data_IF_499254107158
#
_entry.id   IF_499254107158
#
_cell.length_a   1.000
_cell.length_b   1.000
_cell.length_c   1.000
_cell.angle_alpha   90.00
_cell.angle_beta   90.00
_cell.angle_gamma   90.00
#
_symmetry.space_group_name_H-M   'P 1'
#
loop_
_entity.id
_entity.type
_entity.pdbx_description
1 polymer ?
#
# COMPACT_ATOMS: atom_id res chain seq x y z
N UNK A 1 -5.80 -5.81 19.69
CA UNK A 1 -5.65 -5.66 17.94
C UNK A 1 -4.53 -4.38 17.83
N UNK A 2 -3.10 -4.85 17.46
CA UNK A 2 -2.75 -3.59 16.63
C UNK A 2 -3.37 -2.41 15.80
N UNK A 3 -3.14 -1.34 16.82
CA UNK A 3 -3.94 -0.12 16.05
C UNK A 3 -2.49 0.86 16.18
N UNK A 4 -1.83 1.59 14.74
CA UNK A 4 -0.64 2.52 15.34
C UNK A 4 -2.04 3.75 14.14
N UNK A 5 -1.97 4.50 15.42
CA UNK A 5 -3.12 5.79 14.61
C UNK A 5 -2.57 7.58 14.87
N UNK A 6 -1.11 6.98 16.42
CA UNK A 6 -1.00 8.43 17.19
C UNK A 6 0.59 7.83 17.23
N UNK A 7 1.36 9.25 17.07
CA UNK A 7 2.97 9.51 18.03
C UNK A 7 3.10 8.15 18.47
N UNK A 8 1.92 7.90 20.07
CA UNK A 8 2.56 7.67 20.87
C UNK A 8 1.76 6.03 20.29
N UNK A 9 1.43 5.33 19.86
CA UNK A 9 1.05 4.21 19.58
C UNK A 9 2.65 3.20 18.71
N UNK A 10 3.00 4.61 17.53
CA UNK A 10 3.88 4.23 17.10
C UNK A 10 5.29 4.12 17.96
N UNK A 11 5.56 4.63 18.98
CA UNK A 11 6.37 4.97 19.64
C UNK A 11 6.50 3.81 20.80
N UNK A 12 5.27 3.54 20.73
CA UNK A 12 4.82 1.70 21.76
C UNK A 12 4.88 0.71 20.96
N UNK A 13 4.53 0.77 20.27
CA UNK A 13 4.28 -0.61 19.11
C UNK A 13 4.96 -1.09 18.45
N UNK A 14 5.98 0.39 17.97
CA UNK A 14 7.02 -0.20 16.50
C UNK A 14 7.94 0.53 16.34
N UNK A 15 9.17 -0.07 16.73
CA UNK A 15 10.72 -0.14 16.77
C UNK A 15 10.75 -1.37 17.05
N UNK A 16 11.07 -1.66 15.42
CA UNK A 16 11.61 -3.16 14.81
C UNK A 16 13.98 -2.77 15.79
N UNK A 17 14.27 -3.47 15.80
CA UNK A 17 15.15 -3.78 16.46
C UNK A 17 16.05 -4.06 14.85
N UNK A 18 15.28 -4.43 13.97
CA UNK A 18 16.09 -5.04 12.51
C UNK A 18 15.43 -3.72 11.41
N UNK A 19 16.80 -3.92 9.99
CA UNK A 19 15.98 -3.42 9.05
C UNK A 19 14.74 -3.38 8.39
N UNK A 20 13.18 -3.43 8.50
CA UNK A 20 12.56 -3.59 8.02
C UNK A 20 12.46 -4.32 5.99
N UNK A 21 13.40 -3.63 5.42
CA UNK A 21 13.90 -3.47 4.34
C UNK A 21 14.68 -4.98 3.74
N UNK A 22 15.42 -5.45 4.75
CA UNK A 22 16.51 -6.60 4.31
C UNK A 22 16.38 -8.08 5.55
N UNK A 23 15.76 -7.61 7.04
CA UNK A 23 15.98 -7.95 7.82
C UNK A 23 16.73 -8.45 8.67
N UNK A 24 17.99 -7.64 8.91
CA UNK A 24 18.91 -7.73 9.39
C UNK A 24 19.22 -6.62 10.16
N UNK A 25 19.87 -7.09 11.80
CA UNK A 25 19.39 -6.39 12.27
C UNK A 25 20.47 -5.29 12.09
N UNK A 26 20.18 -3.80 13.16
CA UNK A 26 20.35 -2.41 12.85
C UNK A 26 21.78 -2.11 13.80
N UNK A 27 21.38 -2.91 14.84
CA UNK A 27 22.56 -2.89 15.84
C UNK A 27 24.40 -3.52 15.40
N UNK A 28 24.06 -4.27 13.94
CA UNK A 28 25.47 -4.65 13.34
C UNK A 28 26.58 -3.72 13.50
N UNK A 29 26.59 -2.57 13.64
CA UNK A 29 27.63 -1.46 13.50
C UNK A 29 27.57 -0.88 11.63
N UNK A 30 26.20 -1.35 11.52
CA UNK A 30 26.41 -0.75 10.00
C UNK A 30 25.38 0.71 10.31
N UNK A 31 25.94 1.92 8.98
CA UNK A 31 25.16 3.05 9.61
C UNK A 31 23.76 3.21 8.94
N UNK A 32 22.83 3.42 10.01
CA UNK A 32 21.69 3.52 10.10
C UNK A 32 20.77 4.89 9.58
N UNK A 33 19.61 5.33 8.99
CA UNK A 33 19.10 6.40 9.02
C UNK A 33 17.30 6.02 8.80
N UNK A 34 16.57 7.11 9.08
CA UNK A 34 15.10 7.17 9.27
C UNK A 34 14.50 7.08 7.72
N UNK A 35 13.85 6.15 7.59
CA UNK A 35 12.61 5.73 6.52
C UNK A 35 11.49 6.41 6.52
N UNK A 36 10.85 7.16 5.66
CA UNK A 36 9.48 8.14 5.75
C UNK A 36 8.73 6.89 4.86
N UNK A 37 8.16 5.77 5.22
CA UNK A 37 6.94 5.02 4.92
C UNK A 37 5.66 4.81 5.07
N UNK A 38 4.89 5.57 4.05
CA UNK A 38 5.34 5.84 2.96
C UNK A 38 6.15 7.05 2.81
N UNK A 39 6.63 7.28 1.42
CA UNK A 39 7.48 8.33 1.40
C UNK A 39 7.39 9.51 1.96
N UNK A 40 7.49 10.63 2.77
CA UNK A 40 6.91 12.28 2.74
C UNK A 40 6.67 12.93 1.95
N UNK A 41 7.36 12.62 0.80
CA UNK A 41 7.04 13.46 -0.36
C UNK A 41 5.61 13.01 -0.97
N UNK A 42 5.15 11.97 -1.25
CA UNK A 42 3.80 11.63 -1.67
C UNK A 42 2.85 12.70 -1.48
N UNK A 43 2.87 13.17 0.31
CA UNK A 43 2.14 14.06 0.73
C UNK A 43 2.36 15.28 0.61
N UNK A 44 1.18 15.90 0.63
CA UNK A 44 1.22 17.55 0.34
C UNK A 44 1.51 18.47 2.21
N UNK A 45 2.49 19.47 1.98
CA UNK A 45 3.21 19.63 2.95
C UNK A 45 1.89 20.00 4.67
N UNK A 46 0.58 20.21 4.46
CA UNK A 46 -0.70 20.36 5.44
C UNK A 46 -0.85 18.94 5.91
N UNK A 47 -0.19 18.11 5.27
CA UNK A 47 -1.00 16.45 5.45
C UNK A 47 0.16 16.15 6.17
N UNK A 48 1.13 16.48 6.43
CA UNK A 48 2.96 15.76 6.87
C UNK A 48 2.72 15.97 8.50
N UNK A 49 1.89 16.77 8.95
CA UNK A 49 1.86 17.70 10.16
C UNK A 49 1.15 16.39 11.51
N UNK A 50 0.40 15.49 10.52
CA UNK A 50 -0.14 14.51 11.67
C UNK A 50 0.82 13.14 11.00
N UNK A 51 1.61 12.45 12.39
CA UNK A 51 2.27 11.48 12.78
C UNK A 51 2.88 10.54 11.52
N UNK A 52 3.69 11.54 10.74
CA UNK A 52 4.39 10.82 9.42
C UNK A 52 5.72 9.34 9.97
N UNK A 53 5.22 8.40 9.67
CA UNK A 53 5.65 7.17 10.19
C UNK A 53 7.34 6.57 9.57
N UNK A 54 8.50 7.10 10.66
CA UNK A 54 9.39 7.27 10.10
C UNK A 54 10.36 5.78 10.48
N UNK A 55 10.77 4.47 10.38
CA UNK A 55 11.17 4.02 10.57
C UNK A 55 12.74 3.85 10.06
N UNK A 56 13.24 3.24 11.39
CA UNK A 56 14.93 2.73 11.47
C UNK A 56 15.14 1.77 10.33
N UNK A 57 16.13 2.02 8.86
CA UNK A 57 16.60 1.14 8.42
C UNK A 57 17.97 1.39 7.98
N UNK A 58 19.10 0.40 7.23
CA UNK A 58 20.06 0.65 6.85
C UNK A 58 20.10 1.45 5.68
N UNK A 59 21.44 2.62 5.64
CA UNK A 59 21.22 3.72 4.92
C UNK A 59 21.72 3.08 3.62
N UNK A 60 21.86 1.79 2.69
CA UNK A 60 22.02 1.42 1.68
C UNK A 60 21.38 0.89 1.37
N UNK A 61 20.00 0.50 2.12
CA UNK A 61 18.48 0.17 1.89
C UNK A 61 17.76 1.39 1.95
N UNK A 62 17.76 2.36 2.41
CA UNK A 62 17.04 3.54 2.52
C UNK A 62 17.46 4.28 1.13
N UNK A 63 18.70 4.57 0.23
CA UNK A 63 19.12 4.97 -1.15
C UNK A 63 19.15 4.23 -2.05
N UNK A 64 18.87 2.88 -2.18
CA UNK A 64 18.08 2.07 -3.10
C UNK A 64 16.57 2.25 -3.50
N UNK A 65 15.76 3.24 -2.88
CA UNK A 65 14.29 3.85 -2.93
C UNK A 65 15.04 5.60 -3.76
N UNK A 66 15.79 6.26 -3.94
CA UNK A 66 15.92 7.22 -4.21
C UNK A 66 15.49 7.90 -5.47
N UNK A 67 15.52 7.07 -6.41
CA UNK A 67 15.11 7.43 -7.71
C UNK A 67 13.37 6.97 -7.64
N UNK A 68 12.75 5.81 -7.26
CA UNK A 68 11.62 5.58 -6.88
C UNK A 68 10.72 6.67 -6.40
N UNK A 69 11.27 6.87 -5.50
CA UNK A 69 10.69 8.12 -4.48
C UNK A 69 10.36 9.70 -4.63
N UNK A 70 11.91 9.22 -5.70
CA UNK A 70 11.25 10.78 -7.03
C UNK A 70 10.72 10.47 -7.44
N UNK A 71 10.09 9.72 -8.86
CA UNK A 71 9.27 9.22 -9.78
C UNK A 71 7.92 9.55 -9.40
N UNK A 72 8.34 8.87 -7.85
CA UNK A 72 6.34 8.99 -7.21
C UNK A 72 6.22 10.16 -6.76
N UNK A 73 7.32 11.18 -5.98
CA UNK A 73 7.34 12.74 -6.01
C UNK A 73 6.58 13.33 -7.04
N UNK A 74 7.38 13.27 -8.05
CA UNK A 74 6.94 13.68 -9.13
C UNK A 74 5.47 13.75 -9.46
N UNK A 75 4.85 12.23 -9.79
CA UNK A 75 3.77 12.04 -9.99
C UNK A 75 2.35 12.56 -9.00
N UNK A 76 3.04 12.46 -7.67
CA UNK A 76 1.79 13.15 -6.75
C UNK A 76 1.95 14.48 -6.61
N UNK A 77 2.68 15.54 -7.21
CA UNK A 77 2.89 16.86 -7.08
C UNK A 77 1.86 16.81 -8.23
N UNK A 78 2.27 16.75 -9.84
CA UNK A 78 1.16 16.51 -10.47
C UNK A 78 -0.28 16.55 -10.21
N UNK A 79 -0.49 15.07 -9.30
CA UNK A 79 -1.63 14.89 -9.21
C UNK A 79 -2.35 16.04 -8.14
N UNK A 80 -1.58 16.72 -7.45
CA UNK A 80 -2.13 17.82 -6.55
C UNK A 80 -2.01 18.86 -7.19
N UNK A 81 -1.93 19.35 -8.13
CA UNK A 81 -1.63 21.02 -9.04
C UNK A 81 -0.53 21.26 -8.53
N UNK A 82 0.79 20.54 -8.04
CA UNK A 82 2.16 20.92 -7.96
C UNK A 82 3.00 21.54 -8.86
N UNK A 83 3.84 22.14 -8.72
CA UNK A 83 4.56 23.07 -9.68
C UNK A 83 5.59 22.05 -10.21
N UNK A 84 5.99 21.23 -9.61
CA UNK A 84 6.99 19.85 -10.45
C UNK A 84 6.13 19.40 -11.95
N UNK A 85 4.99 19.93 -12.07
CA UNK A 85 4.35 19.84 -13.60
C UNK A 85 4.70 20.37 -14.58
N UNK A 86 5.34 21.49 -13.91
CA UNK A 86 5.75 22.64 -14.60
C UNK A 86 7.02 22.64 -15.12
N UNK A 87 8.27 21.93 -14.52
CA UNK A 87 9.37 21.70 -14.26
C UNK A 87 9.32 20.43 -15.62
N UNK A 88 9.86 20.69 -17.10
CA UNK A 88 9.99 19.82 -18.08
C UNK A 88 11.34 18.65 -18.08
N UNK A 89 12.29 18.91 -17.39
CA UNK A 89 13.66 18.04 -16.61
C UNK A 89 12.79 17.04 -16.29
N UNK A 90 11.89 17.48 -14.93
CA UNK A 90 11.46 16.24 -14.16
C UNK A 90 10.63 15.48 -14.35
N UNK A 91 9.56 15.89 -15.51
CA UNK A 91 8.39 15.47 -15.98
C UNK A 91 9.29 14.28 -17.18
N UNK A 92 10.42 14.54 -17.30
CA UNK A 92 11.50 13.35 -18.36
C UNK A 92 11.78 12.23 -18.02
N UNK A 93 11.56 12.30 -16.56
CA UNK A 93 11.48 11.18 -15.44
C UNK A 93 10.46 9.87 -15.55
N UNK A 94 9.50 10.95 -16.00
CA UNK A 94 8.10 9.94 -15.96
C UNK A 94 8.47 9.66 -17.82
N UNK A 95 8.07 8.26 -17.90
CA UNK A 95 7.56 8.07 -19.25
C UNK A 95 5.78 8.08 -19.52
N UNK A 96 5.44 8.39 -20.76
CA UNK A 96 3.95 8.39 -20.86
C UNK A 96 3.71 7.86 -22.60
N UNK A 97 2.57 7.28 -22.40
CA UNK A 97 2.06 6.21 -23.58
C UNK A 97 0.55 7.15 -23.57
N UNK A 98 0.57 7.00 -25.02
CA UNK A 98 -0.99 7.32 -25.55
C UNK A 98 -1.29 5.85 -25.66
N UNK A 99 -2.85 5.31 -25.49
CA UNK A 99 -3.47 4.13 -25.30
C UNK A 99 -4.67 4.33 -25.59
N UNK A 100 -4.76 3.71 -26.76
CA UNK A 100 -6.57 4.20 -27.44
C UNK A 100 -7.33 2.84 -27.17
N UNK A 101 -8.54 2.82 -26.25
CA UNK A 101 -9.03 1.93 -26.17
C UNK A 101 -10.69 1.99 -26.92
N UNK A 102 -11.63 0.81 -26.80
CA UNK A 102 -12.82 1.50 -27.25
C UNK A 102 -13.47 2.16 -26.39
N UNK A 103 -13.28 2.76 -25.16
CA UNK A 103 -13.62 3.88 -24.55
C UNK A 103 -12.94 5.45 -24.50
N UNK A 104 -11.91 5.10 -25.48
CA UNK A 104 -11.29 6.41 -25.79
C UNK A 104 -9.75 6.58 -25.78
N UNK A 105 -9.57 7.22 -26.02
CA UNK A 105 -8.20 8.07 -25.72
C UNK A 105 -7.19 7.84 -24.42
N UNK A 106 -6.49 7.52 -23.95
CA UNK A 106 -6.00 7.56 -22.47
C UNK A 106 -4.15 7.98 -22.62
N UNK A 107 -4.29 8.47 -21.59
CA UNK A 107 -2.34 8.54 -20.61
C UNK A 107 -2.15 7.54 -19.87
N UNK A 108 -1.37 6.61 -20.05
CA UNK A 108 -0.74 5.70 -19.60
C UNK A 108 0.77 6.40 -18.86
N UNK A 109 1.25 5.47 -18.10
CA UNK A 109 2.43 5.78 -17.30
C UNK A 109 3.21 4.47 -17.24
N UNK A 110 4.75 4.82 -17.82
CA UNK A 110 5.22 2.87 -17.92
C UNK A 110 5.88 2.84 -17.17
N UNK A 111 6.37 4.05 -16.09
CA UNK A 111 7.68 3.72 -15.31
C UNK A 111 7.00 3.95 -13.97
N UNK A 112 5.97 3.76 -13.28
CA UNK A 112 5.28 3.71 -12.36
C UNK A 112 5.64 3.26 -11.24
N UNK A 113 6.54 3.74 -10.43
CA UNK A 113 6.81 2.80 -9.51
C UNK A 113 5.84 1.86 -8.40
N UNK A 114 4.46 1.83 -8.41
CA UNK A 114 3.51 1.80 -7.72
C UNK A 114 3.40 -0.05 -6.91
N UNK A 115 3.91 -0.98 -8.14
CA UNK A 115 4.37 -2.93 -7.59
C UNK A 115 5.60 -2.46 -6.12
N UNK A 116 6.64 -2.00 -6.63
CA UNK A 116 7.56 -2.21 -5.51
C UNK A 116 7.24 -1.02 -4.60
N UNK A 117 6.63 -0.04 -4.73
CA UNK A 117 6.33 0.54 -3.69
C UNK A 117 5.32 -0.19 -2.53
N UNK A 118 4.55 -0.51 -3.00
CA UNK A 118 3.06 -1.52 -2.50
C UNK A 118 4.03 -2.73 -1.61
N UNK A 119 5.07 -3.47 -2.05
CA UNK A 119 5.54 -4.65 -1.31
C UNK A 119 6.09 -3.45 0.00
N UNK A 120 6.90 -2.43 -0.01
CA UNK A 120 7.64 -1.80 1.09
C UNK A 120 6.76 -1.13 1.77
N UNK A 121 5.30 -0.38 1.51
CA UNK A 121 4.59 -0.41 2.46
C UNK A 121 3.64 -1.55 3.21
N UNK A 122 3.94 -2.95 2.45
CA UNK A 122 3.44 -4.23 3.32
C UNK A 122 4.10 -4.56 4.40
N UNK A 123 5.49 -4.52 3.89
CA UNK A 123 6.65 -5.02 4.57
C UNK A 123 7.11 -4.16 5.98
N UNK A 124 6.90 -2.56 5.85
CA UNK A 124 6.45 -1.67 6.76
C UNK A 124 5.57 -1.65 7.54
N UNK A 125 4.17 -1.87 7.06
CA UNK A 125 3.03 -2.61 8.07
C UNK A 125 3.61 -3.31 8.80
N UNK A 126 3.91 -4.65 8.34
CA UNK A 126 3.96 -5.56 9.37
C UNK A 126 5.08 -5.59 10.26
N UNK A 127 6.57 -5.01 10.02
CA UNK A 127 6.98 -5.00 11.03
C UNK A 127 6.80 -3.81 12.11
N UNK A 128 6.22 -3.09 11.64
CA UNK A 128 5.50 -2.32 12.91
C UNK A 128 4.23 -2.45 13.46
N UNK A 129 3.05 -3.24 12.80
CA UNK A 129 2.13 -3.93 13.59
C UNK A 129 2.77 -5.09 14.65
N UNK A 130 3.50 -6.01 13.95
CA UNK A 130 3.71 -7.25 14.79
C UNK A 130 5.45 -7.31 15.33
N UNK A 131 6.12 -6.18 15.04
CA UNK A 131 7.54 -6.61 15.19
C UNK A 131 8.54 -7.53 14.12
N UNK A 132 8.14 -8.06 13.44
CA UNK A 132 8.31 -9.21 12.92
C UNK A 132 9.06 -8.59 11.36
N UNK A 133 10.05 -9.46 10.54
CA UNK A 133 10.51 -9.37 9.27
C UNK A 133 9.37 -10.28 8.65
N UNK A 134 9.11 -9.45 7.65
CA UNK A 134 8.34 -9.78 6.38
C UNK A 134 9.65 -10.21 4.98
N UNK A 135 10.08 -11.72 4.82
CA UNK A 135 11.12 -11.52 3.61
C UNK A 135 11.07 -11.02 2.63
N UNK A 136 11.26 -10.95 1.38
CA UNK A 136 11.52 -10.47 -0.06
C UNK A 136 10.59 -11.45 -0.81
N UNK A 137 10.73 -12.63 -0.66
CA UNK A 137 10.29 -14.05 -1.06
C UNK A 137 8.97 -14.11 -1.07
N UNK A 138 8.53 -13.52 -0.19
CA UNK A 138 6.74 -13.76 0.20
C UNK A 138 6.29 -13.56 -0.85
N UNK A 139 5.06 -14.83 -0.32
CA UNK A 139 4.26 -14.77 -1.63
C UNK A 139 3.19 -13.93 -1.48
N UNK A 140 2.94 -13.00 -2.34
CA UNK A 140 2.00 -11.54 -2.45
C UNK A 140 0.94 -11.89 -4.16
N UNK A 141 -0.04 -11.34 -3.30
CA UNK A 141 -1.08 -10.96 -5.06
C UNK A 141 -1.80 -9.75 -4.56
N UNK A 142 -1.47 -8.52 -5.61
CA UNK A 142 -1.73 -7.27 -5.22
C UNK A 142 -2.78 -6.75 -6.34
N UNK A 143 -3.73 -6.59 -6.35
CA UNK A 143 -4.87 -5.70 -7.15
C UNK A 143 -4.70 -3.96 -6.83
N UNK A 144 -3.89 -3.66 -8.04
CA UNK A 144 -3.94 -2.16 -7.59
C UNK A 144 -5.38 -1.08 -8.30
N UNK A 145 -5.15 0.04 -7.61
CA UNK A 145 -6.86 0.78 -7.93
C UNK A 145 -6.47 1.54 -9.60
N UNK A 146 -5.75 1.18 -10.31
CA UNK A 146 -5.32 2.05 -11.23
C UNK A 146 -5.23 0.80 -12.41
N UNK A 147 -6.01 1.23 -13.58
CA UNK A 147 -6.22 -0.21 -14.64
C UNK A 147 -4.64 -0.69 -15.41
N UNK A 148 -4.42 -1.22 -15.10
CA UNK A 148 -3.07 -1.95 -16.07
C UNK A 148 -3.02 -2.59 -17.41
N UNK A 149 -2.77 -1.95 -18.59
CA UNK A 149 -2.86 -2.40 -19.80
C UNK A 149 -1.21 -2.60 -20.39
N UNK A 150 -1.32 -3.94 -20.98
CA UNK A 150 -0.33 -4.00 -21.80
C UNK A 150 -0.21 -4.14 -23.25
N UNK A 151 0.25 -3.23 -24.23
CA UNK A 151 -0.01 -3.05 -25.31
C UNK A 151 0.52 -4.25 -25.92
N UNK A 152 1.30 -5.44 -25.48
CA UNK A 152 1.84 -6.48 -26.52
C UNK A 152 -0.02 -7.22 -26.45
N UNK A 153 -0.18 -7.07 -25.39
CA UNK A 153 -1.80 -8.07 -25.70
C UNK A 153 -2.90 -7.31 -25.90
N UNK A 154 -3.39 -6.21 -26.21
CA UNK A 154 -4.02 -5.31 -26.53
C UNK A 154 -4.54 -3.99 -26.10
N UNK A 155 -5.05 -3.15 -25.97
CA UNK A 155 -5.22 -1.74 -25.70
C UNK A 155 -6.48 -1.97 -24.35
N UNK A 156 -6.97 -3.17 -24.17
CA UNK A 156 -7.74 -2.91 -22.93
C UNK A 156 -7.09 -3.29 -21.68
N UNK A 157 -7.78 -2.69 -20.70
CA UNK A 157 -7.89 -3.17 -19.22
C UNK A 157 -7.91 -4.74 -18.63
N UNK A 158 -6.84 -4.71 -18.35
CA UNK A 158 -6.74 -5.93 -17.61
C UNK A 158 -8.06 -6.32 -16.62
N UNK A 159 -8.59 -7.21 -16.78
CA UNK A 159 -10.13 -7.23 -16.34
C UNK A 159 -9.55 -7.74 -14.33
N UNK A 160 -10.87 -7.15 -13.57
CA UNK A 160 -10.19 -7.40 -11.74
C UNK A 160 -10.61 -9.16 -11.77
N UNK A 161 -9.36 -9.30 -11.16
CA UNK A 161 -9.92 -10.83 -10.92
C UNK A 161 -10.97 -11.06 -9.60
N UNK A 162 -11.96 -12.06 -9.87
CA UNK A 162 -12.74 -11.89 -8.77
C UNK A 162 -12.58 -12.11 -7.76
N UNK A 163 -10.87 -13.04 -7.13
CA UNK A 163 -10.53 -12.89 -5.89
C UNK A 163 -10.41 -11.66 -5.30
N UNK A 164 -10.49 -10.43 -5.71
CA UNK A 164 -10.49 -9.12 -4.70
C UNK A 164 -11.35 -8.83 -4.01
N UNK A 165 -12.63 -9.39 -5.36
CA UNK A 165 -13.64 -8.57 -3.71
C UNK A 165 -14.33 -9.71 -2.85
N UNK A 166 -14.03 -10.98 -3.30
CA UNK A 166 -13.51 -12.09 -1.62
C UNK A 166 -12.81 -11.69 -0.70
N UNK A 167 -11.34 -10.81 -0.77
CA UNK A 167 -10.59 -10.38 -0.19
C UNK A 167 -10.94 -8.84 0.66
N UNK A 168 -12.04 -8.28 -0.53
CA UNK A 168 -12.62 -6.85 -0.34
C UNK A 168 -13.49 -7.04 1.07
N UNK A 169 -14.64 -7.42 0.71
CA UNK A 169 -15.69 -8.75 1.66
C UNK A 169 -14.93 -8.62 2.97
N UNK A 170 -13.88 -9.25 2.94
CA UNK A 170 -13.57 -10.18 4.45
C UNK A 170 -12.66 -9.28 4.91
N UNK A 171 -12.12 -8.01 4.39
CA UNK A 171 -11.96 -6.84 4.99
C UNK A 171 -13.46 -5.78 5.90
N UNK A 172 -14.47 -5.50 4.82
CA UNK A 172 -15.75 -5.34 5.28
C UNK A 172 -16.25 -6.03 6.60
N UNK A 173 -15.91 -7.13 6.28
CA UNK A 173 -16.90 -8.25 7.47
C UNK A 173 -15.83 -7.95 8.96
N UNK A 174 -14.65 -8.10 8.68
CA UNK A 174 -13.40 -7.81 9.59
C UNK A 174 -13.48 -6.49 10.49
N UNK A 175 -13.83 -5.36 9.51
CA UNK A 175 -14.04 -4.23 9.95
C UNK A 175 -15.02 -3.97 10.84
N UNK A 176 -16.10 -4.75 10.31
CA UNK A 176 -17.67 -4.44 11.26
C UNK A 176 -17.75 -5.06 12.30
N UNK A 177 -16.99 -6.24 12.36
CA UNK A 177 -16.73 -6.91 13.63
C UNK A 177 -15.75 -6.74 14.38
N UNK A 178 -14.98 -5.27 13.94
CA UNK A 178 -13.92 -5.21 14.53
C UNK A 178 -12.21 -6.04 15.19
N UNK A 179 -12.56 -6.91 14.18
CA UNK A 179 -11.30 -7.85 13.84
C UNK A 179 -10.19 -7.71 13.01
N UNK A 180 -9.83 -6.45 12.88
CA UNK A 180 -8.71 -5.80 11.71
C UNK A 180 -7.59 -5.28 12.63
N UNK A 181 -6.21 -5.42 12.03
CA UNK A 181 -4.97 -4.62 12.15
C UNK A 181 -5.19 -3.57 11.90
N UNK A 182 -4.44 -2.27 12.24
CA UNK A 182 -4.22 -0.64 11.28
C UNK A 182 -3.48 0.16 11.32
N UNK A 183 -2.75 0.75 10.65
CA UNK A 183 -1.91 1.79 10.52
C UNK A 183 -2.10 2.91 9.98
N UNK A 184 -2.73 4.18 10.21
CA UNK A 184 -3.28 5.36 9.56
C UNK A 184 -2.06 6.40 10.19
N UNK A 185 -1.97 6.86 8.86
CA UNK A 185 -1.20 8.47 9.38
C UNK A 185 -0.91 9.39 7.96
N UNK A 186 -0.41 10.60 8.51
CA UNK A 186 -0.43 11.71 7.45
C UNK A 186 -1.53 12.41 7.06
N UNK A 187 -2.70 12.87 8.35
CA UNK A 187 -3.35 13.35 8.54
C UNK A 187 -4.87 12.30 7.53
N UNK A 188 -4.37 10.89 7.69
CA UNK A 188 -5.70 10.46 7.63
C UNK A 188 -5.74 9.91 5.66
N UNK A 189 -4.24 10.98 5.46
CA UNK A 189 -4.07 11.02 3.43
C UNK A 189 -3.50 9.23 3.55
N UNK A 190 -2.55 8.68 4.18
CA UNK A 190 -2.55 6.69 4.32
C UNK A 190 -3.82 6.02 5.37
N UNK A 191 -4.01 5.20 4.68
CA UNK A 191 -5.24 3.98 5.63
C UNK A 191 -4.20 2.88 4.86
N UNK A 192 -4.06 1.86 6.56
CA UNK A 192 -3.35 0.59 6.13
C UNK A 192 -4.43 -0.34 6.46
N UNK A 193 -4.93 -1.22 6.04
CA UNK A 193 -5.79 -1.87 7.16
C UNK A 193 -5.60 -3.52 7.14
N UNK A 194 -5.77 -4.61 7.53
CA UNK A 194 -5.72 -5.89 7.45
C UNK A 194 -6.36 -6.60 8.34
N UNK A 195 -6.31 -7.83 8.08
CA UNK A 195 -6.50 -9.07 9.04
C UNK A 195 -6.34 -10.50 8.31
N UNK A 196 -6.02 -11.35 9.15
CA UNK A 196 -5.67 -12.13 9.07
C UNK A 196 -6.74 -14.00 9.39
N UNK A 197 -6.14 -14.66 8.20
CA UNK A 197 -6.97 -15.73 7.88
C UNK A 197 -6.53 -17.07 7.55
N UNK A 198 -7.16 -17.71 6.76
CA UNK A 198 -6.35 -19.16 6.05
C UNK A 198 -6.93 -19.31 4.91
N UNK A 199 -6.01 -19.60 4.18
CA UNK A 199 -6.61 -20.50 2.53
C UNK A 199 -7.43 -21.46 2.72
N UNK A 200 -7.99 -22.23 1.90
CA UNK A 200 -8.94 -23.33 1.94
C UNK A 200 -7.68 -24.72 2.44
N UNK A 201 -6.44 -24.69 1.94
CA UNK A 201 -5.27 -25.54 2.37
C UNK A 201 -4.44 -25.56 3.65
N UNK A 202 -5.36 -24.63 4.35
CA UNK A 202 -4.76 -24.22 5.95
C UNK A 202 -3.40 -23.29 5.71
N UNK A 203 -3.17 -22.69 4.60
CA UNK A 203 -1.91 -21.84 4.79
C UNK A 203 -2.33 -20.46 5.40
N UNK A 204 -1.43 -19.57 5.78
CA UNK A 204 -1.73 -18.51 7.00
C UNK A 204 -1.57 -17.74 6.03
N UNK A 205 -2.83 -16.46 5.34
CA UNK A 205 -2.66 -14.88 5.05
C UNK A 205 -3.02 -13.83 5.59
N UNK A 206 -2.42 -13.04 5.16
CA UNK A 206 -2.58 -11.54 5.79
C UNK A 206 -3.50 -11.06 4.49
N UNK A 207 -4.66 -10.99 4.47
CA UNK A 207 -5.71 -9.44 3.69
C UNK A 207 -5.14 -8.39 3.83
N UNK A 208 -4.93 -7.27 3.11
CA UNK A 208 -4.76 -6.47 3.38
C UNK A 208 -5.21 -5.26 1.81
N UNK A 209 -5.70 -4.19 2.63
CA UNK A 209 -5.90 -2.98 2.15
C UNK A 209 -4.79 -1.57 2.28
N UNK A 210 -4.99 -0.97 1.29
CA UNK A 210 -4.14 0.24 1.87
C UNK A 210 -4.69 1.18 0.65
N UNK A 211 -4.80 3.00 1.33
CA UNK A 211 -4.83 4.05 -0.22
C UNK A 211 -3.94 4.95 0.97
N UNK A 212 -3.65 5.98 -1.11
CA UNK A 212 -2.69 7.18 -0.85
C UNK A 212 -3.37 8.53 -1.19
N UNK A 213 -4.22 8.97 -0.73
CA UNK A 213 -4.73 10.00 -1.44
C UNK A 213 -6.16 9.59 -2.05
N UNK A 214 -6.58 8.23 -1.74
CA UNK A 214 -7.70 8.10 -2.86
C UNK A 214 -7.35 7.73 -4.25
N UNK A 215 -6.19 6.96 -4.76
CA UNK A 215 -5.43 6.86 -5.79
C UNK A 215 -5.98 6.52 -6.78
N UNK A 216 -6.93 6.15 -6.80
CA UNK A 216 -8.47 5.26 -7.48
C UNK A 216 -8.87 6.43 -8.09
N UNK A 217 -9.25 7.94 -7.60
CA UNK A 217 -9.38 9.24 -7.85
C UNK A 217 -8.41 9.49 -9.34
N UNK A 218 -7.82 9.28 -9.59
CA UNK A 218 -6.87 9.54 -10.32
C UNK A 218 -6.08 8.87 -11.63
N UNK A 219 -7.19 7.37 -11.59
CA UNK A 219 -7.32 6.66 -12.22
C UNK A 219 -8.71 6.77 -13.70
N UNK A 220 -8.52 6.81 -14.71
CA UNK A 220 -9.45 6.58 -15.64
C UNK A 220 -10.78 5.68 -14.64
N UNK A 221 -12.02 6.16 -14.91
CA UNK A 221 -13.16 5.24 -14.10
C UNK A 221 -13.67 4.49 -15.13
N UNK A 222 -13.34 2.59 -14.13
CA UNK A 222 -13.90 1.90 -14.65
C UNK A 222 -15.19 1.23 -13.90
N UNK A 223 -15.94 0.70 -14.02
CA UNK A 223 -17.31 0.23 -13.71
C UNK A 223 -16.33 -1.23 -12.38
N UNK A 224 -17.28 -1.36 -11.52
CA UNK A 224 -16.78 -1.99 -10.57
C UNK A 224 -15.37 -2.37 -10.37
N UNK A 225 -14.17 -1.41 -10.76
CA UNK A 225 -13.01 -1.16 -10.38
C UNK A 225 -12.42 -1.59 -8.57
N UNK A 226 -11.67 -2.06 -8.12
CA UNK A 226 -11.38 -1.78 -6.88
C UNK A 226 -10.84 -0.52 -6.91
N UNK A 227 -10.99 0.27 -5.47
CA UNK A 227 -10.73 1.99 -5.27
C UNK A 227 -9.82 2.24 -4.34
N UNK A 228 -8.99 0.65 -3.81
CA UNK A 228 -7.79 0.84 -3.30
C UNK A 228 -7.14 -0.34 -3.86
N UNK A 229 -5.97 0.31 -2.69
CA UNK A 229 -5.04 -1.52 -3.10
C UNK A 229 -5.31 -2.23 -2.39
N UNK A 230 -5.49 -3.30 -2.98
CA UNK A 230 -6.12 -4.69 -2.04
C UNK A 230 -5.57 -5.73 -2.21
N UNK A 231 -5.23 -6.70 -1.34
CA UNK A 231 -4.04 -8.00 -1.67
C UNK A 231 -4.05 -9.23 -0.85
N UNK A 232 -3.33 -10.33 -0.64
CA UNK A 232 -2.60 -10.90 0.25
C UNK A 232 -1.37 -11.16 0.72
N UNK A 233 -1.01 -11.61 1.21
CA UNK A 233 0.45 -12.47 1.44
C UNK A 233 0.00 -13.37 2.54
N UNK A 234 1.19 -14.29 1.80
CA UNK A 234 1.12 -15.44 2.91
C UNK A 234 2.95 -15.50 3.86
N UNK A 235 2.83 -16.03 4.88
CA UNK A 235 3.56 -16.49 5.53
C UNK A 235 3.68 -18.10 6.32
N UNK A 236 4.84 -18.07 7.38
CA UNK A 236 4.89 -19.53 7.62
C UNK A 236 3.70 -19.60 8.92
N UNK A 237 3.62 -19.22 9.39
CA UNK A 237 2.45 -18.44 11.15
C UNK A 237 2.32 -17.46 10.90
N UNK A 238 1.29 -17.05 11.45
CA UNK A 238 0.08 -15.88 11.55
C UNK A 238 0.95 -14.91 12.73
N UNK A 239 1.46 -14.18 12.91
CA UNK A 239 1.95 -13.29 14.16
C UNK A 239 1.63 -13.05 15.38
N UNK A 240 1.62 -13.78 16.70
CA UNK A 240 1.45 -13.56 18.02
C UNK A 240 0.45 -12.43 18.00
N UNK A 241 0.93 -11.35 17.76
CA UNK A 241 0.16 -10.28 18.40
C UNK A 241 -1.23 -9.60 17.22
N UNK A 242 -1.39 -10.82 16.06
CA UNK A 242 -2.38 -10.57 15.23
C UNK A 242 -3.63 -10.47 15.44
N UNK A 243 -4.46 -9.73 14.93
CA UNK A 243 -6.07 -10.14 15.11
C UNK A 243 -6.01 -11.06 13.99
N UNK A 244 -6.94 -11.55 14.06
CA UNK A 244 -7.61 -12.76 13.38
C UNK A 244 -9.00 -12.64 13.08
N UNK A 245 -9.67 -12.69 11.55
CA UNK A 245 -10.83 -12.70 11.28
C UNK A 245 -12.06 -13.25 12.09
N UNK A 246 -12.77 -12.99 12.44
CA UNK A 246 -14.13 -13.85 13.05
C UNK A 246 -15.07 -14.27 11.85
N UNK A 247 -15.51 -15.12 12.14
CA UNK A 247 -16.58 -16.25 10.73
C UNK A 247 -17.44 -15.57 10.91
N UNK A 248 -17.74 -14.30 10.87
CA UNK A 248 -18.87 -13.31 11.17
C UNK A 248 -19.41 -13.15 9.95
N UNK A 249 -20.27 -13.66 9.39
CA UNK A 249 -20.72 -13.31 7.99
C UNK A 249 -21.73 -12.03 8.20
N UNK A 250 -21.22 -11.04 7.27
CA UNK A 250 -22.08 -9.53 7.80
C UNK A 250 -22.25 -9.32 6.40
N UNK A 251 -23.28 -9.32 5.76
CA UNK A 251 -24.13 -8.10 4.29
C UNK A 251 -23.16 -7.10 4.18
N UNK A 252 -22.36 -6.97 3.31
CA UNK A 252 -21.83 -5.59 2.95
C UNK A 252 -22.34 -5.37 1.08
N UNK A 253 -22.36 -4.03 1.45
CA UNK A 253 -23.30 -3.56 -0.28
C UNK A 253 -21.73 -3.40 -1.02
N UNK A 254 -22.06 -3.01 -2.18
CA UNK A 254 -21.11 -3.42 -3.36
C UNK A 254 -19.86 -2.07 -3.42
N UNK A 255 -20.41 -1.08 -3.03
CA UNK A 255 -19.80 0.39 -2.38
C UNK A 255 -18.58 -0.01 -1.75
N UNK A 256 -19.37 -0.73 -0.35
CA UNK A 256 -18.38 -1.08 0.47
C UNK A 256 -16.94 -1.98 0.06
N UNK A 257 -17.15 -3.21 -0.91
CA UNK A 257 -16.45 -3.96 -1.47
C UNK A 257 -15.38 -3.25 -2.61
N UNK A 258 -15.94 -2.23 -3.12
CA UNK A 258 -14.99 -1.78 -3.91
C UNK A 258 -14.10 -0.24 -2.86
N UNK A 259 -14.12 0.07 -1.97
CA UNK A 259 -13.94 0.58 -1.01
C UNK A 259 -13.66 0.20 0.65
N UNK A 260 -12.62 -1.25 0.74
CA UNK A 260 -13.20 -1.28 2.20
C UNK A 260 -12.29 -1.19 2.90
N UNK A 261 -12.00 0.67 2.83
CA UNK A 261 -11.05 1.26 3.58
C UNK A 261 -11.70 2.77 3.97
N UNK A 262 -13.27 2.87 3.60
CA UNK A 262 -13.75 3.97 3.82
C UNK A 262 -14.45 4.00 5.40
N UNK A 263 -14.57 2.83 6.21
CA UNK A 263 -14.86 2.53 7.64
C UNK A 263 -14.30 2.57 8.53
N UNK A 264 -13.27 3.21 7.72
CA UNK A 264 -12.07 3.90 9.34
C UNK A 264 -11.51 5.50 9.43
#
# INVERSE_FOLDING_TARGET
MPQIRTQSDFQRLSKPNFCYMCGVDLNNGEIVNGDHCPPEKLFQPSDRVDYPIKVKVHARCNHKWSEDDEKLSIFFDILHGGTKANDPELLKKLSFLSVITAQGVYKGITCFPLRPLARRLIRCAHALLYGEYLPRETRYHIHYPIPEIDPTKGNEPFPNLLQTYSFANELCSAQKAETFDSLIAYNRKFRYVCTWSHLDNGDPICIFAFDIYRLANFAVKIEDFPRAVIGFYSVLQIPSAATRCTKLQVENSDEEVLYPILSC
#
